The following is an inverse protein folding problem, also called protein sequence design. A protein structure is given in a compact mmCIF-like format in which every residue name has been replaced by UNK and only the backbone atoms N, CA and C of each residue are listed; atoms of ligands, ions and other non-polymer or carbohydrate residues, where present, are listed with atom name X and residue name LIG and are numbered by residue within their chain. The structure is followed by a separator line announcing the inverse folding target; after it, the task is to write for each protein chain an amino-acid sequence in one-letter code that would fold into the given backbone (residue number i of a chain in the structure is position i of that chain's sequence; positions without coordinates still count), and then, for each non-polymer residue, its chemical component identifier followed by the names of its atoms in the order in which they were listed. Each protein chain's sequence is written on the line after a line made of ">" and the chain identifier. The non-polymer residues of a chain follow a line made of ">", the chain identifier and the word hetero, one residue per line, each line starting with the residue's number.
data_IF_886958713097
#
_entry.id   IF_886958713097
#
_cell.length_a   1.000
_cell.length_b   1.000
_cell.length_c   1.000
_cell.angle_alpha   90.00
_cell.angle_beta   90.00
_cell.angle_gamma   90.00
#
_symmetry.space_group_name_H-M   'P 1'
#
loop_
_entity.id
_entity.type
_entity.pdbx_description
1 polymer ?
#
# COMPACT_ATOMS: atom_id res chain seq x y z
N UNK A 1 13.83 13.93 2.97
CA UNK A 1 14.35 14.26 2.03
C UNK A 1 16.13 14.97 2.39
N UNK A 2 15.99 15.72 3.60
CA UNK A 2 17.62 15.34 3.99
C UNK A 2 18.76 14.71 3.53
N UNK A 3 18.13 13.21 3.98
CA UNK A 3 19.54 12.52 3.67
C UNK A 3 19.60 12.60 2.02
N UNK A 4 18.30 12.59 1.42
CA UNK A 4 18.75 11.94 -0.15
C UNK A 4 19.03 13.51 -0.74
N UNK A 5 19.38 14.98 -0.02
CA UNK A 5 19.83 16.07 -0.56
C UNK A 5 20.91 16.04 -0.51
N UNK A 6 21.98 14.99 0.58
CA UNK A 6 22.96 15.18 1.18
C UNK A 6 24.23 15.34 0.94
N UNK A 7 24.44 14.71 -0.68
CA UNK A 7 25.14 14.83 -0.97
C UNK A 7 25.76 15.49 -2.16
N UNK A 8 24.34 16.20 -2.30
CA UNK A 8 24.26 17.89 -3.30
C UNK A 8 23.03 17.26 -4.40
N UNK A 9 22.43 15.86 -4.19
CA UNK A 9 21.38 16.16 -5.72
C UNK A 9 20.26 17.13 -4.99
N UNK A 10 19.84 17.74 -6.54
CA UNK A 10 19.00 18.69 -6.35
C UNK A 10 17.53 18.04 -6.27
N UNK A 11 16.91 18.82 -6.37
CA UNK A 11 15.29 18.68 -5.90
C UNK A 11 14.26 19.35 -7.58
N UNK A 12 12.86 19.12 -8.06
CA UNK A 12 12.17 19.64 -8.95
C UNK A 12 11.20 19.91 -7.96
N UNK A 13 10.09 20.74 -8.26
CA UNK A 13 8.89 20.65 -8.28
C UNK A 13 8.14 19.42 -9.06
N UNK A 14 7.36 19.15 -8.58
CA UNK A 14 6.66 18.01 -8.72
C UNK A 14 7.65 16.58 -8.50
N UNK A 15 8.70 16.91 -7.87
CA UNK A 15 9.38 15.56 -7.27
C UNK A 15 8.04 14.67 -6.31
N UNK A 16 8.48 13.94 -6.47
CA UNK A 16 7.40 12.71 -5.26
C UNK A 16 8.32 11.72 -4.75
N UNK A 17 8.19 11.47 -3.52
CA UNK A 17 9.16 10.87 -2.44
C UNK A 17 7.53 9.82 -1.84
N UNK A 18 7.68 8.78 -2.07
CA UNK A 18 7.26 7.36 -1.37
C UNK A 18 7.78 7.40 -0.28
N UNK A 19 6.75 6.55 1.26
CA UNK A 19 7.55 6.46 2.54
C UNK A 19 8.19 4.86 2.39
N UNK A 20 8.12 4.24 1.29
CA UNK A 20 7.83 2.93 1.19
C UNK A 20 6.62 2.31 1.99
N UNK A 21 6.90 0.64 1.73
CA UNK A 21 5.84 -0.01 2.47
C UNK A 21 5.18 0.24 3.99
N UNK A 22 4.20 1.03 4.29
CA UNK A 22 3.82 0.99 5.40
C UNK A 22 3.26 -0.29 6.00
N UNK A 23 4.15 -0.56 7.46
CA UNK A 23 3.86 -2.28 7.78
C UNK A 23 3.90 -1.58 9.22
N UNK A 24 2.51 -2.04 10.28
CA UNK A 24 2.38 -2.29 11.55
C UNK A 24 2.85 -3.32 12.36
N UNK A 25 3.33 -3.48 13.73
CA UNK A 25 3.56 -4.50 14.40
C UNK A 25 2.68 -6.06 14.17
N UNK A 26 1.27 -5.71 13.97
CA UNK A 26 0.49 -6.92 13.65
C UNK A 26 0.63 -7.28 12.66
N UNK A 27 -0.03 -8.64 12.12
CA UNK A 27 -0.25 -9.42 10.70
C UNK A 27 -1.06 -8.48 9.87
N UNK A 28 -1.54 -8.37 10.50
CA UNK A 28 -3.24 -7.32 9.87
C UNK A 28 -2.15 -6.26 9.34
N UNK A 29 -1.58 -5.69 9.99
CA UNK A 29 -1.05 -4.17 9.56
C UNK A 29 0.12 -4.24 8.61
N UNK A 30 0.12 -4.91 8.05
CA UNK A 30 1.43 -5.80 6.83
C UNK A 30 0.97 -5.24 5.47
N UNK A 31 1.81 -4.18 5.47
CA UNK A 31 1.80 -3.33 3.87
C UNK A 31 1.69 -4.06 2.68
N UNK A 32 2.08 -5.34 2.77
CA UNK A 32 2.07 -5.87 1.46
C UNK A 32 1.67 -7.52 1.30
N UNK A 33 1.87 -8.41 0.49
CA UNK A 33 1.51 -9.61 -0.15
C UNK A 33 2.58 -10.32 0.55
N UNK A 34 3.75 -9.95 0.31
CA UNK A 34 5.07 -10.57 0.68
C UNK A 34 4.83 -10.61 2.28
N UNK A 35 4.68 -9.79 2.87
CA UNK A 35 4.70 -9.67 4.54
C UNK A 35 3.35 -10.74 4.93
N UNK A 36 1.91 -10.28 4.27
CA UNK A 36 0.64 -10.78 5.04
C UNK A 36 0.79 -12.23 4.68
N UNK A 37 1.53 -12.93 3.76
CA UNK A 37 1.43 -14.41 3.78
C UNK A 37 2.60 -15.01 3.51
N UNK A 38 3.53 -14.04 4.40
CA UNK A 38 4.88 -15.17 4.58
C UNK A 38 5.76 -15.03 3.26
N UNK A 39 5.78 -14.70 2.84
CA UNK A 39 6.28 -15.37 1.27
C UNK A 39 5.77 -16.57 0.95
N UNK A 40 4.01 -16.35 1.17
CA UNK A 40 2.85 -17.37 0.13
C UNK A 40 3.20 -18.40 1.35
N UNK A 41 3.55 -18.87 2.24
CA UNK A 41 3.60 -20.06 3.01
C UNK A 41 2.23 -19.92 3.69
N UNK A 42 1.32 -18.53 4.07
CA UNK A 42 0.13 -18.57 5.03
C UNK A 42 -0.84 -17.59 4.23
N UNK A 43 -1.10 -18.34 3.61
CA UNK A 43 -2.40 -17.52 2.60
C UNK A 43 -3.13 -15.93 3.68
N UNK A 44 -3.77 -14.93 2.57
CA UNK A 44 -4.76 -14.83 3.48
C UNK A 44 -6.25 -15.32 2.26
N UNK A 45 -7.01 -15.14 3.54
CA UNK A 45 -8.53 -15.90 3.25
C UNK A 45 -9.66 -14.40 2.88
N UNK A 46 -9.68 -14.20 1.65
CA UNK A 46 -10.72 -13.09 1.37
C UNK A 46 -12.04 -12.97 1.60
N UNK A 47 -13.39 -12.72 1.72
CA UNK A 47 -14.66 -12.58 2.53
C UNK A 47 -15.18 -13.83 1.71
N UNK A 48 -15.04 -13.81 0.34
CA UNK A 48 -15.81 -14.83 -0.70
C UNK A 48 -15.24 -16.34 -0.08
N UNK A 49 -14.11 -16.35 0.93
CA UNK A 49 -13.78 -17.71 1.05
C UNK A 49 -12.51 -17.94 0.29
N UNK A 50 -12.15 -17.20 -1.16
CA UNK A 50 -10.75 -17.35 -1.75
C UNK A 50 -9.49 -17.26 -1.13
N UNK A 51 -8.82 -18.19 -1.16
CA UNK A 51 -7.34 -17.84 -0.85
C UNK A 51 -6.26 -17.20 -1.75
N UNK A 52 -5.46 -16.50 -1.27
CA UNK A 52 -4.54 -15.68 -2.03
C UNK A 52 -2.98 -15.45 -1.31
N UNK A 53 -1.84 -15.76 -2.22
CA UNK A 53 -0.74 -16.28 -1.80
C UNK A 53 -0.05 -14.45 -2.24
N UNK A 54 -0.04 -14.41 -2.85
CA UNK A 54 0.02 -13.16 -4.14
C UNK A 54 -1.22 -12.56 -4.98
N UNK A 55 -1.37 -11.29 -5.89
CA UNK A 55 -2.24 -11.16 -6.59
C UNK A 55 -2.07 -11.94 -7.69
N UNK A 56 -3.49 -12.38 -8.71
CA UNK A 56 -3.53 -12.67 -9.61
C UNK A 56 -4.39 -12.15 -10.47
N UNK A 57 -4.50 -12.91 -11.44
CA UNK A 57 -5.05 -11.82 -13.11
C UNK A 57 -6.47 -11.56 -12.97
N UNK A 58 -7.16 -10.47 -12.81
CA UNK A 58 -8.02 -9.56 -12.36
C UNK A 58 -8.27 -9.54 -11.28
N UNK A 59 -7.29 -9.31 -10.29
CA UNK A 59 -7.14 -9.21 -8.97
C UNK A 59 -7.30 -7.89 -8.98
N UNK A 60 -7.89 -7.03 -7.82
CA UNK A 60 -8.19 -5.68 -7.59
C UNK A 60 -7.69 -5.14 -6.52
N UNK A 61 -7.01 -3.89 -6.51
CA UNK A 61 -6.65 -3.72 -5.08
C UNK A 61 -6.85 -2.13 -5.00
N UNK A 62 -7.50 -1.52 -4.03
CA UNK A 62 -8.19 -0.53 -3.95
C UNK A 62 -7.29 0.18 -2.23
N UNK A 63 -6.68 1.51 -2.16
CA UNK A 63 -5.74 1.60 -1.28
C UNK A 63 -7.00 3.08 -0.91
N UNK A 64 -7.15 3.02 0.37
CA UNK A 64 -7.69 4.18 1.23
C UNK A 64 -7.68 4.88 2.23
N UNK A 65 -7.43 6.19 2.38
CA UNK A 65 -6.86 6.26 3.92
C UNK A 65 -7.71 7.57 4.27
N UNK A 66 -7.65 8.11 5.67
CA UNK A 66 -8.20 9.20 6.31
C UNK A 66 -7.63 9.29 7.93
N UNK A 67 -8.09 10.82 7.78
CA UNK A 67 -7.21 11.18 9.21
C UNK A 67 -8.33 12.08 9.85
N UNK A 68 -8.40 12.31 11.27
CA UNK A 68 -9.25 13.31 12.08
C UNK A 68 -8.73 14.39 11.97
N UNK A 69 -10.12 15.21 11.48
CA UNK A 69 -9.92 16.58 11.11
C UNK A 69 -10.56 17.53 12.34
N UNK A 70 -10.70 18.66 12.51
CA UNK A 70 -10.96 19.74 13.35
C UNK A 70 -12.56 18.87 14.06
N UNK A 71 -12.90 19.44 15.24
CA UNK A 71 -14.14 19.10 15.84
C UNK A 71 -15.29 17.98 15.25
N UNK A 72 -13.81 17.02 15.47
CA UNK A 72 -14.55 15.77 14.85
C UNK A 72 -14.84 15.79 13.30
N UNK A 73 -14.34 16.38 12.27
CA UNK A 73 -14.45 16.16 11.02
C UNK A 73 -13.38 14.80 10.67
N UNK A 74 -13.94 14.41 9.40
CA UNK A 74 -13.02 13.35 8.89
C UNK A 74 -12.39 14.13 7.67
N UNK A 75 -11.20 14.09 7.27
CA UNK A 75 -10.00 14.60 6.07
C UNK A 75 -9.86 13.08 5.36
N UNK A 76 -10.45 12.68 4.23
CA UNK A 76 -10.44 11.49 3.60
C UNK A 76 -9.03 12.33 2.17
N UNK A 77 -8.42 10.92 2.23
CA UNK A 77 -7.79 11.12 1.15
C UNK A 77 -7.85 10.61 -0.22
N UNK A 78 -7.77 10.94 -1.36
CA UNK A 78 -8.78 10.14 -2.04
C UNK A 78 -8.20 8.68 -2.62
N UNK A 79 -8.95 7.54 -3.09
CA UNK A 79 -8.76 6.29 -3.38
C UNK A 79 -7.62 6.03 -4.71
N UNK A 80 -6.84 5.00 -4.57
CA UNK A 80 -5.67 4.55 -5.35
C UNK A 80 -6.41 2.79 -5.70
N UNK A 81 -6.82 2.88 -7.35
CA UNK A 81 -6.78 1.89 -7.67
C UNK A 81 -5.78 1.44 -8.90
N UNK A 82 -6.28 -0.37 -8.58
CA UNK A 82 -5.52 -0.83 -9.70
C UNK A 82 -6.25 -2.04 -10.00
N UNK A 83 -6.19 -2.57 -11.12
CA UNK A 83 -6.61 -4.17 -11.51
C UNK A 83 -5.39 -4.81 -11.67
N UNK A 84 -4.97 -6.25 -11.64
CA UNK A 84 -4.18 -6.23 -12.49
C UNK A 84 -4.55 -7.39 -13.86
N UNK A 85 -3.64 -7.25 -14.53
CA UNK A 85 -4.42 -7.59 -15.77
C UNK A 85 -3.27 -9.17 -16.42
N UNK A 86 -3.47 -10.00 -17.43
CA UNK A 86 -3.21 -10.81 -17.74
C UNK A 86 -1.67 -10.40 -18.72
N UNK A 87 -0.77 -11.22 -18.40
CA UNK A 87 0.59 -10.69 -19.24
C UNK A 87 0.22 -11.16 -20.76
N UNK A 88 1.08 -10.20 -21.59
CA UNK A 88 1.09 -10.40 -22.78
C UNK A 88 1.75 -11.27 -23.29
#
# INVERSE_FOLDING_TARGET
>A
VAHMTVNGATLRPGDFFASGTVSGPEKRHRGSFLELTWSGREPVVLDDGAERSFLEDGDMVVITATAPGEYGSVVGVGEVRGTVVAAD
#
